data_IF_357300638709
#
_entry.id   IF_357300638709
#
_cell.length_a   1.000
_cell.length_b   1.000
_cell.length_c   1.000
_cell.angle_alpha   90.00
_cell.angle_beta   90.00
_cell.angle_gamma   90.00
#
_symmetry.space_group_name_H-M   'P 1'
#
loop_
_entity.id
_entity.type
_entity.pdbx_description
1 polymer ?
#
# COMPACT_ATOMS: atom_id res chain seq x y z
N UNK A 1 1.18 -18.80 1.71
CA UNK A 1 2.55 -18.34 1.63
C UNK A 1 3.03 -19.52 1.64
N UNK A 2 3.69 -20.08 0.73
CA UNK A 2 4.82 -21.43 0.73
C UNK A 2 5.98 -21.54 2.05
N UNK A 3 6.09 -22.44 2.82
CA UNK A 3 6.98 -22.86 3.67
C UNK A 3 8.58 -23.30 2.44
N UNK A 4 8.88 -22.12 2.38
CA UNK A 4 10.80 -21.85 2.10
C UNK A 4 11.58 -21.53 3.41
N UNK A 5 12.24 -22.36 3.70
CA UNK A 5 13.71 -21.76 4.54
C UNK A 5 14.06 -20.74 3.79
N UNK A 6 13.68 -19.69 4.59
CA UNK A 6 13.99 -18.60 4.60
C UNK A 6 15.29 -18.40 5.77
N UNK A 7 16.66 -18.21 5.45
CA UNK A 7 17.37 -17.67 6.57
C UNK A 7 17.80 -16.43 6.53
N UNK A 8 16.41 -15.55 6.95
CA UNK A 8 16.25 -14.31 6.99
C UNK A 8 16.46 -14.24 8.39
N UNK A 9 16.99 -12.83 9.26
CA UNK A 9 17.04 -12.38 9.95
C UNK A 9 16.26 -11.02 10.38
N UNK A 10 15.26 -12.05 11.44
CA UNK A 10 14.26 -10.68 11.68
C UNK A 10 14.29 -10.05 12.84
N UNK A 11 14.26 -8.16 12.75
CA UNK A 11 14.65 -7.38 14.24
C UNK A 11 13.51 -7.25 14.45
N UNK A 12 13.07 -6.71 15.11
CA UNK A 12 12.10 -6.34 15.28
C UNK A 12 12.27 -4.86 16.32
N UNK A 13 11.39 -3.74 16.13
CA UNK A 13 11.40 -2.50 16.32
C UNK A 13 10.01 -2.05 17.28
N UNK A 14 9.99 -1.47 18.07
CA UNK A 14 8.78 -1.12 18.79
C UNK A 14 8.24 0.45 19.61
N UNK A 15 9.26 1.24 19.13
CA UNK A 15 9.42 2.53 19.76
C UNK A 15 8.74 3.24 19.13
N UNK A 16 8.53 3.18 17.92
CA UNK A 16 8.13 4.33 16.60
C UNK A 16 6.64 4.36 17.00
N UNK A 17 6.31 5.23 16.62
CA UNK A 17 4.53 5.78 17.14
C UNK A 17 3.90 6.08 15.75
N UNK A 18 5.22 6.41 14.88
CA UNK A 18 4.77 7.38 13.73
C UNK A 18 5.48 6.39 12.12
N UNK A 19 4.62 6.88 11.08
CA UNK A 19 5.55 6.28 9.89
C UNK A 19 6.87 7.04 9.75
N UNK A 20 6.70 7.94 10.21
CA UNK A 20 7.99 8.71 9.76
C UNK A 20 9.04 8.24 10.53
N UNK A 21 9.21 7.85 11.76
CA UNK A 21 9.58 7.00 13.14
C UNK A 21 10.40 5.67 12.49
N UNK A 22 9.03 5.34 11.99
CA UNK A 22 9.20 3.36 11.48
C UNK A 22 9.64 3.37 10.81
N UNK A 23 10.31 4.58 9.60
CA UNK A 23 11.62 3.93 8.64
C UNK A 23 12.67 5.04 8.67
N UNK A 24 12.74 5.67 9.31
CA UNK A 24 13.99 6.21 10.78
C UNK A 24 14.67 5.19 11.65
N UNK A 25 14.17 4.65 12.17
CA UNK A 25 14.02 3.20 12.99
C UNK A 25 14.75 2.24 12.39
N UNK A 26 13.48 1.73 10.83
CA UNK A 26 14.21 0.84 10.24
C UNK A 26 15.60 0.44 9.35
N UNK A 27 15.55 1.98 8.67
CA UNK A 27 17.20 2.57 8.27
C UNK A 27 18.31 2.29 9.13
N UNK A 28 18.58 2.55 10.55
CA UNK A 28 18.92 2.44 11.30
C UNK A 28 19.33 0.82 11.35
N UNK A 29 18.77 -0.16 11.27
CA UNK A 29 18.41 -1.68 11.37
C UNK A 29 18.80 -2.54 10.97
N UNK A 30 18.81 -1.81 9.19
CA UNK A 30 19.06 -2.65 7.96
C UNK A 30 20.58 -2.35 7.58
N UNK A 31 21.16 -1.40 7.74
CA UNK A 31 22.58 -1.09 7.20
C UNK A 31 22.89 -0.79 5.54
N UNK A 32 23.66 -1.10 4.94
CA UNK A 32 23.38 -1.01 3.42
C UNK A 32 22.70 -2.22 2.74
N UNK A 33 21.64 -2.28 2.37
CA UNK A 33 21.19 -3.01 1.12
C UNK A 33 20.78 -3.03 -0.18
N UNK A 34 21.27 -3.62 -0.84
CA UNK A 34 21.05 -3.74 -2.26
C UNK A 34 19.70 -3.78 -2.83
N UNK A 35 18.54 -3.96 -2.26
CA UNK A 35 16.99 -3.98 -2.24
C UNK A 35 16.74 -4.04 -1.20
N UNK A 36 15.29 -2.89 -1.06
CA UNK A 36 14.15 -3.18 0.01
C UNK A 36 12.75 -3.06 -0.45
N UNK A 37 12.03 -3.90 0.35
CA UNK A 37 10.47 -3.62 -0.21
C UNK A 37 10.37 -3.45 1.33
N UNK A 38 8.94 -2.29 1.02
CA UNK A 38 8.28 -1.51 2.13
C UNK A 38 6.96 -2.89 2.17
N UNK A 39 6.67 -3.41 3.07
CA UNK A 39 5.39 -4.26 2.51
C UNK A 39 4.27 -3.80 4.18
N UNK A 40 3.23 -3.08 3.66
CA UNK A 40 2.12 -2.25 4.18
C UNK A 40 1.10 -2.25 3.34
N UNK A 41 0.00 -1.97 4.37
CA UNK A 41 -1.15 -1.31 3.28
C UNK A 41 -1.34 -0.27 2.70
N UNK A 42 -2.06 -0.49 1.23
CA UNK A 42 -1.94 1.00 0.29
C UNK A 42 -1.36 1.84 0.81
N UNK A 43 -2.28 2.80 0.73
CA UNK A 43 -1.30 4.05 0.60
C UNK A 43 -0.59 4.38 1.92
N UNK A 44 -0.45 3.35 3.10
CA UNK A 44 0.71 3.47 3.89
C UNK A 44 1.80 2.90 3.49
N UNK A 45 2.15 1.98 2.76
CA UNK A 45 2.98 1.89 2.02
C UNK A 45 3.84 2.78 0.72
N UNK A 46 2.89 3.44 0.26
CA UNK A 46 3.35 4.40 -0.49
C UNK A 46 4.03 5.86 0.26
N UNK A 47 3.38 5.55 1.47
CA UNK A 47 3.49 7.36 2.01
C UNK A 47 5.12 6.98 3.00
N UNK A 48 5.24 5.39 3.53
CA UNK A 48 6.36 5.21 3.45
C UNK A 48 7.83 4.79 2.53
N UNK A 49 7.21 4.83 1.23
CA UNK A 49 8.54 4.72 0.07
C UNK A 49 8.94 6.53 0.05
N UNK A 50 7.76 7.32 0.37
CA UNK A 50 7.84 8.67 0.50
C UNK A 50 8.50 9.07 1.46
N UNK A 51 8.69 9.02 2.15
CA UNK A 51 9.50 8.97 3.41
C UNK A 51 11.00 8.83 3.28
N UNK A 52 11.08 7.34 2.99
CA UNK A 52 12.26 6.77 3.02
C UNK A 52 13.09 7.58 1.72
N UNK A 53 12.27 7.92 0.59
CA UNK A 53 13.22 9.06 -0.05
C UNK A 53 13.41 10.46 0.16
N UNK A 54 12.82 10.84 1.19
CA UNK A 54 12.92 11.72 1.44
C UNK A 54 13.89 12.22 3.18
N UNK A 55 14.29 10.61 3.84
CA UNK A 55 15.27 10.73 4.64
C UNK A 55 15.91 10.78 3.98
N UNK A 56 16.39 9.61 2.66
CA UNK A 56 17.58 8.80 2.28
C UNK A 56 17.34 8.64 0.71
N UNK A 57 17.37 9.62 -0.16
CA UNK A 57 17.89 9.37 -1.55
C UNK A 57 18.04 8.06 -2.15
N UNK A 58 19.38 8.13 -1.70
CA UNK A 58 19.92 6.99 -2.02
C UNK A 58 19.10 5.63 -2.13
N UNK A 59 19.01 5.75 -0.61
CA UNK A 59 18.49 4.40 -0.17
C UNK A 59 16.85 4.17 -0.53
N UNK A 60 16.26 5.30 -0.98
CA UNK A 60 15.14 5.36 -2.40
C UNK A 60 15.35 4.66 -3.34
N UNK A 61 16.50 4.39 -3.87
CA UNK A 61 16.39 4.26 -5.79
C UNK A 61 16.80 2.83 -5.28
N UNK A 62 17.19 1.93 -4.01
CA UNK A 62 16.41 0.19 -4.16
C UNK A 62 15.91 0.49 -4.00
N UNK A 63 14.55 0.72 -3.96
CA UNK A 63 12.81 0.36 -3.30
C UNK A 63 12.75 -0.61 -4.72
N UNK A 64 12.37 -1.39 -4.25
CA UNK A 64 11.60 -2.87 -5.18
C UNK A 64 10.39 -2.89 -5.22
N UNK A 65 9.49 -3.60 -5.61
CA UNK A 65 7.82 -3.70 -5.82
C UNK A 65 7.73 -4.61 -4.20
N UNK A 66 6.95 -4.34 -3.51
CA UNK A 66 6.21 -5.52 -2.51
C UNK A 66 5.02 -6.76 -3.13
N UNK A 67 4.83 -7.36 -3.06
CA UNK A 67 3.10 -8.12 -2.85
C UNK A 67 2.19 -7.28 -2.41
N UNK A 68 2.09 -6.20 -2.19
CA UNK A 68 1.01 -5.05 -1.42
C UNK A 68 -0.08 -5.01 -2.79
N UNK A 69 -0.95 -5.09 -1.84
CA UNK A 69 -2.67 -5.05 -1.49
C UNK A 69 -2.44 -4.31 -2.81
N UNK A 70 -3.06 -3.76 -4.50
CA UNK A 70 -2.61 -2.93 -5.23
C UNK A 70 -4.02 -1.69 -5.22
N UNK A 71 -3.60 -1.01 -4.11
CA UNK A 71 -4.55 0.48 -3.80
C UNK A 71 -4.71 1.50 -5.20
N UNK A 72 -4.84 0.94 -6.65
CA UNK A 72 -5.95 1.00 -8.05
C UNK A 72 -6.38 0.12 -7.78
N UNK A 73 -6.75 -0.88 -7.64
CA UNK A 73 -7.70 -1.57 -8.01
C UNK A 73 -9.34 -1.37 -7.30
N UNK A 74 -9.32 -0.78 -6.13
CA UNK A 74 -10.08 -0.25 -5.56
C UNK A 74 -10.96 1.15 -5.90
N UNK A 75 -9.80 2.03 -6.44
CA UNK A 75 -9.86 3.55 -7.53
C UNK A 75 -10.93 2.73 -9.38
N UNK A 76 -10.36 1.43 -9.32
CA UNK A 76 -11.06 1.22 -10.48
C UNK A 76 -12.51 0.68 -10.30
N UNK A 77 -12.62 0.45 -8.72
CA UNK A 77 -13.97 -0.17 -8.65
C UNK A 77 -15.04 1.11 -8.42
N UNK A 78 -14.57 2.34 -8.13
CA UNK A 78 -15.52 3.30 -7.78
C UNK A 78 -16.08 3.98 -9.18
N UNK A 79 -15.77 3.96 -10.35
CA UNK A 79 -16.33 4.14 -11.72
C UNK A 79 -17.44 2.77 -11.54
N UNK A 80 -17.20 1.42 -11.55
CA UNK A 80 -17.72 0.79 -11.23
C UNK A 80 -19.26 0.36 -10.82
N UNK A 81 -18.64 1.06 -9.34
CA UNK A 81 -20.09 1.30 -8.30
C UNK A 81 -20.98 2.53 -9.33
N UNK A 82 -20.50 3.51 -9.61
CA UNK A 82 -21.54 5.03 -10.08
C UNK A 82 -22.20 4.19 -11.30
N UNK A 83 -21.56 3.42 -12.29
CA UNK A 83 -22.39 2.76 -13.79
C UNK A 83 -23.49 2.09 -12.61
N UNK A 84 -23.37 0.76 -12.11
CA UNK A 84 -24.38 0.16 -11.40
C UNK A 84 -25.26 1.04 -10.84
N UNK A 85 -24.91 1.93 -9.79
CA UNK A 85 -25.49 2.77 -9.32
C UNK A 85 -26.58 3.37 -10.16
N UNK A 86 -26.47 4.35 -11.70
CA UNK A 86 -26.81 5.22 -12.31
C UNK A 86 -27.84 4.03 -13.34
N UNK A 87 -27.18 2.92 -13.80
CA UNK A 87 -28.09 1.86 -14.23
C UNK A 87 -29.60 1.43 -13.50
N UNK A 88 -29.60 1.16 -12.26
CA UNK A 88 -30.35 0.92 -10.92
C UNK A 88 -31.13 2.34 -10.59
N UNK A 89 -31.18 2.98 -10.98
CA UNK A 89 -31.86 4.40 -10.61
C UNK A 89 -32.70 4.65 -11.97
N UNK A 90 -32.15 4.31 -12.90
CA UNK A 90 -32.55 4.62 -14.23
C UNK A 90 -33.76 3.81 -14.33
N UNK A 91 -33.52 2.19 -13.56
CA UNK A 91 -34.87 1.03 -14.15
C UNK A 91 -35.96 2.28 -12.45
N UNK A 92 -35.46 1.92 -11.36
CA UNK A 92 -36.48 2.45 -10.74
C UNK A 92 -37.15 3.59 -10.64
N UNK A 93 -36.93 4.88 -11.65
CA UNK A 93 -37.72 5.44 -12.08
C UNK A 93 -38.26 5.43 -13.40
N UNK A 94 -38.35 4.23 -14.15
CA UNK A 94 -38.80 3.52 -15.46
C UNK A 94 -40.43 2.61 -14.49
N UNK A 95 -39.85 2.53 -13.51
CA UNK A 95 -41.16 1.59 -12.51
C UNK A 95 -42.00 2.51 -12.01
N UNK A 96 -41.74 3.88 -11.66
CA UNK A 96 -42.65 4.82 -10.94
C UNK A 96 -43.33 5.54 -12.28
N UNK A 97 -43.10 5.63 -13.45
CA UNK A 97 -43.65 6.22 -14.59
C UNK A 97 -44.91 5.10 -14.93
N UNK A 98 -45.34 4.00 -14.79
CA UNK A 98 -46.22 3.26 -15.02
C UNK A 98 -47.21 2.79 -14.24
N UNK A 99 -47.42 3.21 -12.61
CA UNK A 99 -48.42 3.28 -11.67
C UNK A 99 -49.43 4.55 -11.38
#
# INVERSE_FOLDING_TARGET
MREGSWRSRILLERESTTTWENIASARALVGDLDAISICSNGLHAEKARMYLRRQDPDLGTRLVLADDYRFLEMTLLKPVFAVVGSIKMRQLRRTDTQG
#
